data_IF_272664041031
#
_entry.id   IF_272664041031
#
_cell.length_a   1.000
_cell.length_b   1.000
_cell.length_c   1.000
_cell.angle_alpha   90.00
_cell.angle_beta   90.00
_cell.angle_gamma   90.00
#
_symmetry.space_group_name_H-M   'P 1'
#
loop_
_entity.id
_entity.type
_entity.pdbx_description
1 polymer ?
#
# COMPACT_ATOMS: atom_id res chain seq x y z
N UNK A 1 -4.64 7.34 -8.60
CA UNK A 1 -5.90 6.40 -8.26
C UNK A 1 -4.89 5.29 -8.93
N UNK A 2 -4.16 4.96 -10.52
CA UNK A 2 -3.62 4.02 -10.51
C UNK A 2 -2.02 4.02 -10.39
N UNK A 3 -1.32 5.26 -10.19
CA UNK A 3 0.06 4.96 -9.49
C UNK A 3 -0.06 5.15 -8.06
N UNK A 4 -1.20 5.48 -7.52
CA UNK A 4 -1.40 5.00 -6.25
C UNK A 4 -1.60 3.81 -5.91
N UNK A 5 -2.31 3.09 -6.16
CA UNK A 5 -2.46 1.49 -6.53
C UNK A 5 -1.27 0.89 -6.68
N UNK A 6 -0.15 1.43 -8.14
CA UNK A 6 1.10 0.85 -7.86
C UNK A 6 1.55 1.13 -6.92
N UNK A 7 1.86 1.98 -6.30
CA UNK A 7 2.74 2.47 -4.99
C UNK A 7 2.39 1.74 -3.71
N UNK A 8 1.17 1.24 -3.80
CA UNK A 8 0.25 0.40 -2.48
C UNK A 8 1.40 -1.09 -2.91
N UNK A 9 1.49 -1.66 -4.15
CA UNK A 9 1.81 -2.76 -5.11
C UNK A 9 3.35 -3.13 -4.20
N UNK A 10 4.10 -2.09 -4.15
CA UNK A 10 5.37 -2.04 -4.17
C UNK A 10 6.30 -3.11 -3.25
N UNK A 11 5.57 -2.92 -1.67
CA UNK A 11 6.38 -3.81 -0.84
C UNK A 11 5.98 -5.68 -1.24
N UNK A 12 4.79 -5.76 -1.73
CA UNK A 12 4.71 -7.13 -2.11
C UNK A 12 5.68 -7.32 -3.68
N UNK A 13 6.08 -6.80 -3.88
CA UNK A 13 7.24 -6.59 -5.13
C UNK A 13 8.38 -7.85 -4.93
N UNK A 14 8.69 -8.26 -3.68
CA UNK A 14 9.08 -9.39 -3.23
C UNK A 14 8.96 -10.63 -3.68
N UNK A 15 7.49 -10.78 -4.15
CA UNK A 15 7.24 -11.82 -4.72
C UNK A 15 7.66 -12.07 -5.88
N UNK A 16 8.91 -11.61 -6.24
CA UNK A 16 9.56 -11.46 -7.58
C UNK A 16 10.65 -12.19 -7.34
N UNK A 17 11.25 -12.42 -5.72
CA UNK A 17 12.10 -13.08 -5.21
C UNK A 17 11.68 -14.90 -4.69
N UNK A 18 10.34 -14.88 -4.81
CA UNK A 18 10.04 -16.13 -4.22
C UNK A 18 10.78 -17.52 -4.92
N UNK A 19 10.88 -17.40 -6.35
CA UNK A 19 11.30 -18.19 -6.76
C UNK A 19 12.84 -18.79 -6.38
N UNK A 20 13.04 -18.40 -5.48
CA UNK A 20 14.77 -18.15 -4.44
C UNK A 20 14.29 -19.00 -3.45
N UNK A 21 13.21 -19.07 -3.22
CA UNK A 21 13.00 -19.55 -1.77
C UNK A 21 11.90 -21.08 -1.52
N UNK A 22 12.41 -21.73 -0.59
CA UNK A 22 10.96 -22.38 -0.41
C UNK A 22 9.85 -22.57 0.07
N UNK A 23 8.60 -22.81 -0.30
CA UNK A 23 7.42 -22.53 0.77
C UNK A 23 6.86 -21.68 2.19
N UNK A 24 8.24 -22.34 2.90
CA UNK A 24 8.44 -21.87 4.07
C UNK A 24 9.29 -20.49 4.11
N UNK A 25 10.15 -20.66 3.76
CA UNK A 25 11.05 -19.41 3.65
C UNK A 25 10.27 -17.79 2.94
N UNK A 26 9.84 -18.38 1.92
CA UNK A 26 8.61 -17.16 1.40
C UNK A 26 7.29 -16.61 2.44
N UNK A 27 7.07 -17.46 3.76
CA UNK A 27 6.61 -17.09 4.83
C UNK A 27 6.70 -15.91 5.20
N UNK A 28 8.19 -16.15 5.08
CA UNK A 28 9.16 -15.30 6.19
C UNK A 28 9.81 -14.41 5.50
N UNK A 29 10.17 -14.03 4.18
CA UNK A 29 10.47 -13.58 3.66
C UNK A 29 9.68 -12.08 3.40
N UNK A 30 8.42 -13.03 2.83
CA UNK A 30 7.20 -12.27 2.32
C UNK A 30 6.94 -11.17 3.62
N UNK A 31 6.44 -10.08 3.39
CA UNK A 31 6.26 -9.11 4.80
C UNK A 31 7.53 -9.07 5.49
N UNK A 32 8.21 -9.36 5.34
CA UNK A 32 9.64 -8.82 5.74
C UNK A 32 10.01 -7.27 6.03
N UNK A 33 11.17 -7.37 5.18
CA UNK A 33 12.07 -6.08 5.21
C UNK A 33 11.29 -4.79 4.33
N UNK A 34 11.04 -5.37 3.00
CA UNK A 34 10.02 -4.65 2.36
C UNK A 34 8.80 -4.24 2.66
N UNK A 35 8.03 -4.92 3.94
CA UNK A 35 7.52 -4.06 4.92
C UNK A 35 7.43 -3.48 6.36
N UNK A 36 8.69 -2.81 6.27
CA UNK A 36 9.47 -2.58 7.12
C UNK A 36 9.40 -0.70 7.19
N UNK A 37 9.55 0.19 8.25
CA UNK A 37 9.55 1.76 7.86
C UNK A 37 10.33 2.02 7.30
N UNK A 38 11.87 0.98 7.73
CA UNK A 38 12.61 1.68 7.29
C UNK A 38 13.06 1.23 5.36
N UNK A 39 12.23 0.62 4.93
CA UNK A 39 12.19 0.14 3.70
C UNK A 39 11.02 1.80 3.17
N UNK A 40 10.27 1.76 3.81
CA UNK A 40 9.35 2.82 3.06
C UNK A 40 9.88 4.55 3.16
N UNK A 41 10.69 4.37 4.46
CA UNK A 41 11.31 5.75 4.57
C UNK A 41 12.70 5.74 3.43
N UNK A 42 13.13 4.86 2.82
CA UNK A 42 14.10 4.93 1.91
C UNK A 42 13.68 4.65 0.29
N UNK A 43 12.64 4.14 0.15
CA UNK A 43 12.14 3.88 -0.85
C UNK A 43 10.82 4.97 -1.49
N UNK A 44 10.54 5.51 -0.91
CA UNK A 44 9.50 6.50 -0.93
C UNK A 44 10.02 7.93 -1.38
N UNK A 45 11.19 8.87 -0.80
CA UNK A 45 11.95 9.42 -1.65
C UNK A 45 12.53 9.09 -3.04
N UNK A 46 13.26 7.80 -3.35
CA UNK A 46 13.75 7.05 -4.29
C UNK A 46 12.57 7.38 -5.35
N UNK A 47 11.34 6.52 -5.11
CA UNK A 47 10.22 6.65 -6.21
C UNK A 47 10.16 8.19 -6.32
N UNK A 48 9.78 8.62 -5.55
CA UNK A 48 9.38 10.35 -5.48
C UNK A 48 10.29 10.94 -6.72
N UNK A 49 11.71 10.73 -6.67
CA UNK A 49 12.32 11.61 -7.43
C UNK A 49 12.75 10.44 -9.01
N UNK A 50 12.31 9.55 -9.23
CA UNK A 50 12.32 8.99 -10.19
C UNK A 50 11.07 9.23 -10.66
N UNK A 51 9.64 9.23 -10.29
CA UNK A 51 8.49 9.45 -10.69
C UNK A 51 8.24 11.26 -11.36
N UNK A 52 9.33 11.76 -10.14
CA UNK A 52 8.96 13.48 -11.12
C UNK A 52 10.08 13.68 -12.16
N UNK A 53 10.93 12.85 -12.30
CA UNK A 53 11.89 13.05 -13.66
C UNK A 53 11.31 12.21 -14.58
N UNK A 54 9.83 10.73 -14.74
CA UNK A 54 9.70 10.38 -15.78
C UNK A 54 8.50 11.40 -16.22
N UNK A 55 7.44 12.00 -14.99
CA UNK A 55 6.35 12.47 -14.89
C UNK A 55 6.75 14.21 -15.20
N UNK A 56 7.71 14.81 -15.93
CA UNK A 56 8.20 16.17 -15.49
C UNK A 56 6.98 17.01 -16.03
N UNK A 57 6.05 16.74 -17.29
CA UNK A 57 5.44 17.62 -17.25
C UNK A 57 3.83 17.59 -16.58
N UNK A 58 3.91 16.43 -15.39
CA UNK A 58 2.78 16.33 -14.95
C UNK A 58 2.38 18.11 -13.74
N UNK A 59 3.41 18.98 -14.02
CA UNK A 59 3.23 19.87 -12.81
C UNK A 59 3.11 19.35 -11.45
N UNK A 60 3.36 17.79 -10.95
CA UNK A 60 3.63 17.27 -9.35
C UNK A 60 5.07 17.38 -9.02
N UNK A 61 5.49 18.15 -8.02
CA UNK A 61 6.40 18.41 -7.41
C UNK A 61 7.22 17.34 -6.98
N UNK A 62 8.25 16.99 -6.73
CA UNK A 62 9.12 15.86 -6.11
C UNK A 62 8.53 14.98 -4.46
N UNK A 63 8.13 16.10 -3.71
CA UNK A 63 7.84 16.10 -2.57
C UNK A 63 6.61 15.77 -2.53
N UNK A 64 5.05 15.79 -3.98
CA UNK A 64 4.21 15.40 -3.73
C UNK A 64 4.10 13.87 -4.27
N UNK A 65 5.06 13.57 -4.80
CA UNK A 65 4.95 12.23 -5.48
C UNK A 65 6.02 11.15 -4.59
N UNK A 66 6.63 11.75 -3.68
CA UNK A 66 7.46 11.08 -2.12
C UNK A 66 6.07 11.08 -1.40
N UNK A 67 4.82 11.84 -0.98
CA UNK A 67 3.80 11.79 -0.12
C UNK A 67 2.97 10.00 -0.51
N UNK A 68 2.89 10.50 -2.35
CA UNK A 68 2.15 9.05 -2.99
C UNK A 68 2.43 7.93 -2.17
N UNK A 69 4.15 7.77 -2.53
CA UNK A 69 4.36 6.55 -2.46
C UNK A 69 4.59 6.04 -1.00
N UNK A 70 4.94 7.10 0.17
CA UNK A 70 4.99 7.13 1.25
C UNK A 70 3.64 6.47 1.86
N UNK A 71 2.18 7.54 1.69
CA UNK A 71 1.42 7.07 2.35
C UNK A 71 0.93 5.49 1.14
N UNK A 72 1.23 5.11 0.33
CA UNK A 72 0.49 3.99 -0.35
C UNK A 72 1.13 3.05 0.34
N UNK A 73 2.57 2.88 0.11
CA UNK A 73 3.32 1.87 0.90
C UNK A 73 3.10 1.45 2.49
N UNK A 74 3.02 3.12 2.73
CA UNK A 74 2.47 2.77 4.30
C UNK A 74 1.03 2.46 5.10
N UNK A 75 0.37 2.34 4.54
CA UNK A 75 -1.45 2.18 4.29
C UNK A 75 -1.28 0.68 4.12
N UNK A 76 -0.53 0.17 2.75
CA UNK A 76 -0.04 -1.46 2.44
C UNK A 76 0.03 -2.13 4.26
N UNK A 77 1.39 -1.63 4.42
CA UNK A 77 2.21 -2.29 5.74
C UNK A 77 1.28 -2.13 6.98
N UNK A 78 0.16 -1.29 7.37
CA UNK A 78 -0.11 -1.18 8.44
C UNK A 78 -1.66 -2.23 8.08
N UNK A 79 -2.10 -2.08 6.78
CA UNK A 79 -3.54 -3.07 6.71
C UNK A 79 -2.64 -4.68 6.68
N UNK A 80 -1.75 -5.05 6.73
CA UNK A 80 -1.26 -6.48 6.43
C UNK A 80 -1.12 -6.65 8.42
N UNK A 81 -0.40 -5.33 8.92
CA UNK A 81 -0.47 -5.93 10.41
C UNK A 81 -1.98 -6.10 10.86
N UNK A 82 -2.96 -6.11 10.23
CA UNK A 82 -4.17 -5.81 11.23
C UNK A 82 -4.59 -7.43 10.70
N UNK A 83 -3.78 -8.08 10.25
CA UNK A 83 -3.88 -9.38 9.97
C UNK A 83 -3.36 -10.56 10.71
N UNK A 84 -3.38 -11.86 10.60
CA UNK A 84 -2.62 -12.87 11.60
C UNK A 84 -1.25 -13.37 11.26
N UNK A 85 -0.74 -13.07 10.48
CA UNK A 85 0.42 -13.28 9.43
C UNK A 85 1.39 -12.72 10.28
N UNK A 86 1.46 -11.63 10.50
CA UNK A 86 2.71 -10.99 11.10
C UNK A 86 3.51 -10.09 9.96
N UNK A 87 3.70 -8.46 10.32
CA UNK A 87 4.27 -7.52 9.18
C UNK A 87 5.33 -6.91 10.24
N UNK A 88 7.35 -7.31 9.64
CA UNK A 88 8.22 -7.04 10.22
C UNK A 88 8.68 -5.54 9.96
N UNK A 89 7.12 -4.95 10.86
CA UNK A 89 8.03 -3.01 10.64
C UNK A 89 9.64 -2.54 11.19
N UNK A 90 9.99 -3.09 11.60
CA UNK A 90 11.15 -3.20 12.67
C UNK A 90 12.39 -3.27 12.06
N UNK A 91 12.39 -4.29 10.75
CA UNK A 91 12.75 -5.02 9.95
C UNK A 91 14.13 -3.53 9.20
N UNK A 92 15.33 -3.60 8.81
CA UNK A 92 16.20 -5.03 9.72
C UNK A 92 16.65 -4.65 11.20
N UNK A 93 16.38 -4.22 11.67
CA UNK A 93 16.93 -4.20 13.25
C UNK A 93 16.41 -5.02 14.13
N UNK A 94 15.00 -5.72 13.82
CA UNK A 94 14.24 -6.69 14.60
C UNK A 94 13.52 -7.50 13.66
N UNK A 95 13.55 -8.62 14.23
CA UNK A 95 12.48 -9.27 13.28
C UNK A 95 11.25 -9.94 14.19
N UNK A 96 10.93 -9.02 14.92
CA UNK A 96 9.31 -8.73 15.17
C UNK A 96 8.77 -8.89 14.40
N UNK A 97 7.18 -9.84 14.42
CA UNK A 97 6.22 -9.51 13.86
C UNK A 97 4.79 -9.06 14.17
N UNK A 98 4.82 -7.47 13.34
CA UNK A 98 3.13 -7.02 14.07
C UNK A 98 2.17 -7.82 13.83
N UNK A 99 1.74 -7.86 14.57
CA UNK A 99 0.08 -8.49 14.30
C UNK A 99 -1.32 -8.24 15.24
N UNK A 100 -2.22 -7.68 14.85
CA UNK A 100 -3.30 -7.17 15.29
C UNK A 100 -4.21 -8.33 15.66
N UNK A 101 -4.42 -9.31 14.58
CA UNK A 101 -5.26 -9.84 14.73
C UNK A 101 -6.84 -9.88 14.63
N UNK A 102 -6.82 -8.54 13.70
CA UNK A 102 -8.48 -7.88 13.73
C UNK A 102 -9.27 -8.13 12.80
N UNK A 103 -8.90 -8.50 11.59
CA UNK A 103 -9.39 -7.97 10.15
C UNK A 103 -8.62 -9.80 9.48
N UNK A 104 -9.49 -10.47 8.49
CA UNK A 104 -8.91 -11.46 7.93
C UNK A 104 -8.47 -11.03 6.66
N UNK A 105 -7.32 -11.85 6.32
CA UNK A 105 -6.74 -11.55 4.81
C UNK A 105 -7.73 -11.30 3.90
N UNK A 106 -9.02 -11.96 4.01
CA UNK A 106 -9.75 -11.88 2.68
C UNK A 106 -10.50 -11.58 3.69
N UNK A 107 -11.77 -10.19 3.85
CA UNK A 107 -12.95 -10.26 4.14
C UNK A 107 -13.73 -9.61 3.01
N UNK A 108 -14.67 -10.26 2.68
CA UNK A 108 -15.95 -9.84 2.15
C UNK A 108 -16.76 -8.49 2.49
N UNK A 109 -16.92 -8.38 4.03
CA UNK A 109 -17.46 -7.52 4.27
C UNK A 109 -16.56 -6.26 4.43
N UNK A 110 -15.10 -6.17 4.53
CA UNK A 110 -14.07 -4.88 4.54
C UNK A 110 -13.83 -4.82 2.32
N UNK A 111 -14.04 -5.66 2.41
CA UNK A 111 -13.23 -5.54 1.13
C UNK A 111 -14.06 -5.49 -0.33
N UNK A 112 -15.80 -5.96 -0.55
CA UNK A 112 -16.29 -5.57 -1.63
C UNK A 112 -17.21 -4.56 -1.56
N UNK A 113 -17.46 -3.64 0.06
CA UNK A 113 -18.04 -2.58 -0.02
C UNK A 113 -16.86 -1.52 -0.91
N UNK A 114 -15.68 -1.54 -0.01
CA UNK A 114 -14.52 -0.21 -0.34
C UNK A 114 -14.24 -0.45 -2.08
N UNK A 115 -14.53 -1.80 -2.72
CA UNK A 115 -14.25 -2.04 -3.80
C UNK A 115 -14.48 -1.14 -5.02
N UNK A 116 -16.43 -1.51 -4.21
CA UNK A 116 -16.88 -0.91 -5.13
C UNK A 116 -16.74 0.80 -5.11
N UNK A 117 -16.83 1.64 -4.38
CA UNK A 117 -16.08 2.77 -4.04
C UNK A 117 -15.09 3.09 -4.92
N UNK A 118 -14.20 2.39 -4.59
CA UNK A 118 -13.09 2.74 -5.74
C UNK A 118 -13.56 2.46 -7.07
N UNK A 119 -14.38 1.39 -7.86
CA UNK A 119 -14.82 1.07 -9.16
C UNK A 119 -15.46 2.49 -9.48
N UNK A 120 -16.18 2.90 -8.78
CA UNK A 120 -17.39 4.14 -8.86
C UNK A 120 -16.23 5.04 -8.99
N UNK A 121 -15.54 6.04 -8.36
CA UNK A 121 -14.47 6.92 -7.99
C UNK A 121 -13.20 6.83 -9.50
N UNK A 122 -13.31 5.46 -10.21
CA UNK A 122 -12.18 5.51 -11.08
C UNK A 122 -13.34 5.32 -12.59
N UNK A 123 -14.16 4.96 -12.82
CA UNK A 123 -15.01 5.21 -14.04
C UNK A 123 -15.50 6.27 -13.89
N UNK A 124 -15.76 7.08 -12.37
CA UNK A 124 -16.36 8.62 -12.52
C UNK A 124 -14.92 9.60 -13.14
N UNK A 125 -15.80 10.77 -13.95
CA UNK A 125 -15.35 11.71 -14.84
C UNK A 125 -14.46 12.50 -14.05
N UNK A 126 -13.21 12.56 -14.26
CA UNK A 126 -11.84 13.68 -13.38
C UNK A 126 -13.10 14.94 -13.16
N UNK A 127 -12.33 15.24 -12.09
CA UNK A 127 -12.86 16.52 -11.33
C UNK A 127 -14.25 16.57 -11.16
N UNK A 128 -15.10 15.58 -11.07
CA UNK A 128 -16.52 15.17 -10.13
C UNK A 128 -17.01 15.11 -9.09
N UNK A 129 -17.69 16.30 -8.81
CA UNK A 129 -18.12 15.98 -6.98
C UNK A 129 -18.60 14.73 -6.40
N UNK A 130 -18.73 13.53 -7.20
CA UNK A 130 -19.29 12.52 -7.41
C UNK A 130 -18.15 11.53 -7.10
N UNK A 131 -17.07 11.75 -7.89
CA UNK A 131 -15.64 11.39 -7.62
C UNK A 131 -15.01 11.58 -6.01
N UNK A 132 -14.97 12.70 -5.75
CA UNK A 132 -14.45 13.18 -4.25
C UNK A 132 -15.36 12.58 -3.78
N UNK A 133 -16.94 12.30 -3.80
CA UNK A 133 -17.89 11.76 -2.48
C UNK A 133 -17.44 10.07 -2.34
N UNK A 134 -17.51 9.63 -3.07
CA UNK A 134 -17.14 8.72 -3.32
C UNK A 134 -15.79 7.92 -2.97
N UNK A 135 -14.61 8.32 -3.21
CA UNK A 135 -13.64 8.45 -2.39
C UNK A 135 -13.13 8.74 -0.52
N UNK A 136 -14.30 9.53 -0.90
CA UNK A 136 -14.25 10.28 0.92
C UNK A 136 -15.03 9.13 1.62
N UNK A 137 -16.35 7.98 1.13
CA UNK A 137 -17.36 7.26 1.53
C UNK A 137 -16.42 5.98 1.67
N UNK A 138 -15.21 5.70 0.45
CA UNK A 138 -14.74 4.66 0.59
C UNK A 138 -13.60 4.71 1.93
N UNK A 139 -13.16 5.98 2.21
CA UNK A 139 -11.81 6.07 2.96
C UNK A 139 -12.69 5.81 4.66
N UNK A 140 -13.88 6.38 4.54
CA UNK A 140 -14.75 6.62 5.76
C UNK A 140 -15.24 4.99 6.35
N UNK A 141 -15.55 3.90 5.65
CA UNK A 141 -15.58 2.59 5.28
C UNK A 141 -14.73 1.98 5.76
N UNK A 142 -13.13 2.13 4.99
CA UNK A 142 -11.98 1.73 5.41
C UNK A 142 -11.87 2.20 6.96
N UNK A 143 -11.82 3.48 7.53
CA UNK A 143 -11.03 3.83 8.13
C UNK A 143 -12.38 3.12 9.62
N UNK A 144 -13.41 3.12 9.65
CA UNK A 144 -14.67 2.55 10.58
C UNK A 144 -14.77 0.81 10.93
N UNK A 145 -14.49 0.37 9.75
CA UNK A 145 -14.36 -1.40 9.95
C UNK A 145 -13.49 -1.66 10.81
#
# INVERSE_FOLDING_TARGET
MLIGALADTIPDFDVFASPCFTDAQQLLVHRGITHSFFFILLMSPLLGWLFSKWMKNSGVSWKSWTWLFFLGMFTHVLLDSLTSYGTGWFEPFSSYRVSFNTIFVADPFYTLPFLICVLVALIAKNVTPKRVKWNRVGLWISSLY
#
